data_IF_419164627827
#
_entry.id   IF_419164627827
#
_cell.length_a   1.000
_cell.length_b   1.000
_cell.length_c   1.000
_cell.angle_alpha   90.00
_cell.angle_beta   90.00
_cell.angle_gamma   90.00
#
_symmetry.space_group_name_H-M   'P 1'
#
loop_
_entity.id
_entity.type
_entity.pdbx_description
1 polymer ?
#
# COMPACT_ATOMS: atom_id res chain seq x y z
N UNK A 1 33.09 25.40 2.15
CA UNK A 1 32.70 24.15 2.66
C UNK A 1 31.45 23.79 3.12
N UNK A 2 31.11 24.93 3.52
CA UNK A 2 29.71 25.30 4.31
C UNK A 2 28.55 24.47 3.62
N UNK A 3 28.57 25.02 2.09
CA UNK A 3 27.13 24.93 1.58
C UNK A 3 26.78 23.69 0.69
N UNK A 4 27.91 22.57 0.69
CA UNK A 4 28.10 21.18 0.43
C UNK A 4 27.30 20.15 1.22
N UNK A 5 27.47 20.39 1.83
CA UNK A 5 26.80 20.02 3.50
C UNK A 5 25.26 19.74 3.54
N UNK A 6 24.51 21.25 3.11
CA UNK A 6 23.29 21.49 2.99
C UNK A 6 22.55 20.75 2.22
N UNK A 7 23.39 20.43 0.46
CA UNK A 7 23.03 20.32 -0.51
C UNK A 7 22.55 18.65 -0.31
N UNK A 8 23.60 17.92 0.19
CA UNK A 8 23.57 16.60 0.80
C UNK A 8 22.80 16.18 1.82
N UNK A 9 22.29 17.01 2.61
CA UNK A 9 21.33 16.84 3.84
C UNK A 9 19.85 16.94 3.33
N UNK A 10 19.44 17.72 1.69
CA UNK A 10 18.29 17.90 1.35
C UNK A 10 18.25 16.32 0.51
N UNK A 11 18.91 15.96 0.04
CA UNK A 11 19.15 14.60 -1.46
C UNK A 11 18.67 13.51 0.03
N UNK A 12 19.37 13.12 1.04
CA UNK A 12 19.10 12.52 1.95
C UNK A 12 17.42 12.29 2.29
N UNK A 13 17.05 13.40 2.42
CA UNK A 13 15.83 13.54 3.50
C UNK A 13 14.25 13.43 1.98
N UNK A 14 14.73 13.90 0.79
CA UNK A 14 13.93 13.59 0.02
C UNK A 14 14.15 11.61 -0.71
N UNK A 15 14.72 10.96 -0.21
CA UNK A 15 14.76 9.62 -0.45
C UNK A 15 13.97 8.87 0.35
N UNK A 16 14.02 9.51 1.52
CA UNK A 16 13.12 8.75 2.80
C UNK A 16 11.38 8.87 2.01
N UNK A 17 11.07 10.30 1.49
CA UNK A 17 9.65 10.11 1.13
C UNK A 17 9.38 9.44 0.09
N UNK A 18 10.57 9.17 -0.88
CA UNK A 18 9.89 8.36 -2.50
C UNK A 18 9.77 6.42 -2.33
N UNK A 19 9.33 6.09 -0.82
CA UNK A 19 9.12 4.83 -0.62
C UNK A 19 7.74 4.90 -0.12
N UNK A 20 6.86 5.42 0.01
CA UNK A 20 5.95 5.64 1.03
C UNK A 20 4.40 5.34 -0.07
N UNK A 21 4.63 5.61 -1.94
CA UNK A 21 3.00 6.16 -2.67
C UNK A 21 2.89 4.14 -2.68
N UNK A 22 3.08 3.41 -1.81
CA UNK A 22 2.57 1.84 -2.06
C UNK A 22 0.91 2.16 -2.75
N UNK A 23 0.39 2.16 -3.92
CA UNK A 23 -0.58 2.49 -4.18
C UNK A 23 -1.69 1.56 -3.74
N UNK A 24 -2.13 0.99 -2.80
CA UNK A 24 -3.03 0.79 -2.31
C UNK A 24 -4.42 0.27 -3.00
N UNK A 25 -4.88 -0.79 -3.37
CA UNK A 25 -5.74 -1.51 -4.37
C UNK A 25 -6.86 -1.75 -2.86
N UNK A 26 -7.95 -1.22 -2.78
CA UNK A 26 -9.40 -1.53 -2.30
C UNK A 26 -9.90 -2.62 -3.05
N UNK A 27 -10.07 -3.77 -2.69
CA UNK A 27 -10.75 -5.11 -3.05
C UNK A 27 -11.89 -5.11 -2.18
N UNK A 28 -12.89 -6.08 -2.47
CA UNK A 28 -13.94 -6.85 -2.09
C UNK A 28 -13.85 -7.91 -2.16
N UNK A 29 -13.59 -8.72 -0.58
CA UNK A 29 -13.76 -10.32 -1.01
C UNK A 29 -14.87 -10.66 -1.30
N UNK A 30 -14.95 -11.49 -2.15
CA UNK A 30 -16.10 -12.26 -2.68
C UNK A 30 -16.27 -13.80 -2.75
N UNK A 31 -15.31 -14.57 -2.14
CA UNK A 31 -14.87 -15.82 -1.71
C UNK A 31 -13.96 -15.99 -1.18
N UNK A 32 -13.95 -16.98 -0.21
CA UNK A 32 -13.08 -17.56 0.43
C UNK A 32 -12.81 -19.09 0.27
N UNK A 33 -11.78 -20.07 -0.34
CA UNK A 33 -12.08 -21.70 -0.62
C UNK A 33 -10.95 -22.30 -0.04
N UNK A 34 -10.57 -22.92 1.17
CA UNK A 34 -9.73 -23.12 1.65
C UNK A 34 -8.81 -22.14 2.06
N UNK A 35 -7.61 -22.26 1.17
CA UNK A 35 -6.35 -20.85 1.59
C UNK A 35 -6.49 -20.43 0.50
N UNK A 36 -7.56 -20.42 -0.71
CA UNK A 36 -7.75 -19.79 -1.42
C UNK A 36 -8.65 -17.90 -1.04
N UNK A 37 -8.36 -16.77 -1.46
CA UNK A 37 -9.30 -15.78 -1.37
C UNK A 37 -9.48 -15.18 -2.62
N UNK A 38 -10.73 -15.19 -3.35
CA UNK A 38 -11.42 -14.43 -4.53
C UNK A 38 -11.48 -12.76 -3.91
N UNK A 39 -10.58 -11.61 -4.91
CA UNK A 39 -11.06 -10.60 -4.68
C UNK A 39 -11.49 -9.80 -6.08
N UNK A 40 -12.35 -8.97 -5.68
CA UNK A 40 -12.48 -8.05 -6.65
C UNK A 40 -12.61 -6.72 -6.29
N UNK A 41 -11.13 -6.29 -7.18
CA UNK A 41 -10.51 -4.84 -7.24
C UNK A 41 -10.91 -4.30 -8.22
N UNK A 42 -11.85 -4.18 -9.14
CA UNK A 42 -12.78 -3.32 -9.72
C UNK A 42 -11.27 -2.75 -10.54
N UNK A 43 -11.43 -1.50 -11.29
CA UNK A 43 -10.57 -1.08 -12.33
C UNK A 43 -9.45 -1.01 -11.95
N UNK A 44 -8.96 -0.91 -10.76
CA UNK A 44 -7.45 -0.71 -9.91
C UNK A 44 -6.51 -2.55 -10.47
N UNK A 45 -7.44 -3.58 -10.55
CA UNK A 45 -7.09 -4.95 -10.65
C UNK A 45 -5.94 -4.84 -11.59
N UNK A 46 -5.26 -4.13 -12.74
CA UNK A 46 -4.97 -4.48 -13.59
C UNK A 46 -3.25 -3.56 -13.03
N UNK A 47 -3.46 -3.27 -11.81
CA UNK A 47 -1.88 -2.81 -11.28
C UNK A 47 -1.76 -4.07 -10.37
N UNK A 48 -1.98 -5.63 -10.43
CA UNK A 48 -1.65 -6.91 -9.46
C UNK A 48 -0.79 -7.15 -10.64
N UNK A 49 0.15 -7.57 -10.82
CA UNK A 49 0.93 -8.52 -11.50
C UNK A 49 0.80 -10.12 -10.66
N UNK A 50 0.59 -11.13 -11.73
CA UNK A 50 0.88 -12.30 -11.34
C UNK A 50 1.89 -12.93 -10.80
N UNK A 51 2.30 -13.26 -9.26
CA UNK A 51 3.18 -14.05 -8.51
C UNK A 51 3.69 -12.23 -7.66
N UNK A 52 2.98 -11.26 -7.82
CA UNK A 52 3.39 -10.78 -6.91
C UNK A 52 2.87 -10.89 -5.34
N UNK A 53 4.04 -10.98 -4.40
CA UNK A 53 3.67 -10.77 -3.39
C UNK A 53 3.00 -9.25 -2.68
N UNK A 54 1.45 -9.35 -2.30
CA UNK A 54 0.80 -8.68 -1.76
C UNK A 54 0.71 -8.38 0.00
N UNK A 55 0.98 -7.66 0.69
CA UNK A 55 0.39 -7.02 1.66
C UNK A 55 -1.15 -7.02 1.57
N UNK A 56 -2.11 -8.34 2.42
CA UNK A 56 -3.52 -7.53 3.01
C UNK A 56 -3.75 -6.96 3.69
N UNK A 57 -4.20 -5.95 4.10
CA UNK A 57 -4.95 -5.20 4.85
C UNK A 57 -6.46 -5.36 4.93
N UNK A 58 -6.83 -5.32 6.30
CA UNK A 58 -8.70 -4.98 6.59
C UNK A 58 -8.74 -3.94 7.14
N UNK A 59 -8.91 -3.23 6.39
CA UNK A 59 -9.64 -1.76 6.72
C UNK A 59 -10.34 -2.30 8.10
N UNK A 60 -9.50 -0.82 8.92
CA UNK A 60 -10.13 -1.12 10.56
C UNK A 60 -11.46 -0.37 10.20
N UNK A 61 -12.59 -1.13 10.66
CA UNK A 61 -14.57 -0.38 10.79
C UNK A 61 -13.79 0.51 11.84
N UNK A 62 -13.74 1.49 12.05
CA UNK A 62 -14.04 2.41 13.24
C UNK A 62 -15.03 2.16 13.58
N UNK A 63 -15.37 0.86 14.92
CA UNK A 63 -16.56 0.86 15.47
C UNK A 63 -17.17 2.20 16.02
N UNK A 64 -18.09 2.78 15.19
CA UNK A 64 -18.70 4.01 15.98
C UNK A 64 -19.49 3.23 16.98
N UNK A 65 -19.57 4.05 18.08
CA UNK A 65 -20.21 3.24 19.13
C UNK A 65 -20.89 2.20 18.58
N UNK A 66 -20.48 1.30 19.27
CA UNK A 66 -22.00 0.07 19.87
C UNK A 66 -21.90 -1.05 18.75
N UNK A 67 -21.05 -2.22 18.90
CA UNK A 67 -21.79 -3.35 19.52
C UNK A 67 -20.87 -4.59 19.88
#
# INVERSE_FOLDING_TARGET
>A
MKRFAFVAALVFGLSLAATAMASNVKCTVTGVKGSVVTLKCGKKAAKLTRGEAVKVWRARKEAGEGC
#
